data_IF_549091738057
#
_entry.id   IF_549091738057
#
_cell.length_a   1.000
_cell.length_b   1.000
_cell.length_c   1.000
_cell.angle_alpha   90.00
_cell.angle_beta   90.00
_cell.angle_gamma   90.00
#
_symmetry.space_group_name_H-M   'P 1'
#
loop_
_entity.id
_entity.type
_entity.pdbx_description
1 polymer ?
#
# COMPACT_ATOMS: atom_id res chain seq x y z
N UNK A 1 -3.76 -64.69 -30.03
CA UNK A 1 -2.55 -64.51 -29.72
C UNK A 1 -1.76 -63.34 -29.29
N UNK A 2 -1.84 -63.58 -27.66
CA UNK A 2 -1.71 -62.57 -27.03
C UNK A 2 -0.28 -62.08 -26.58
N UNK A 3 0.04 -61.08 -26.85
CA UNK A 3 1.60 -59.97 -26.48
C UNK A 3 1.94 -60.21 -25.44
N UNK A 4 2.90 -59.93 -25.11
CA UNK A 4 3.40 -60.02 -23.76
C UNK A 4 3.57 -58.51 -23.07
N UNK A 5 3.54 -57.93 -21.86
CA UNK A 5 3.40 -56.95 -20.88
C UNK A 5 4.88 -56.95 -20.74
N UNK A 6 5.35 -55.29 -21.23
CA UNK A 6 6.64 -55.01 -20.54
C UNK A 6 6.62 -54.39 -19.98
N UNK A 7 7.17 -54.54 -18.68
CA UNK A 7 7.73 -53.59 -17.30
C UNK A 7 9.04 -52.84 -17.68
N UNK A 8 8.69 -51.78 -17.59
CA UNK A 8 9.75 -50.83 -17.52
C UNK A 8 9.89 -50.00 -16.31
N UNK A 9 11.30 -50.62 -15.35
CA UNK A 9 11.06 -50.12 -14.33
C UNK A 9 12.35 -49.19 -13.82
N UNK A 10 12.78 -48.48 -13.54
CA UNK A 10 14.00 -47.36 -13.46
C UNK A 10 14.41 -46.78 -13.96
N UNK A 11 14.54 -45.22 -14.29
CA UNK A 11 15.55 -44.41 -13.17
C UNK A 11 14.81 -43.41 -12.25
N UNK A 12 15.13 -43.42 -11.18
CA UNK A 12 15.31 -41.97 -10.23
C UNK A 12 16.08 -41.06 -10.43
N UNK A 13 15.73 -39.76 -10.56
CA UNK A 13 16.97 -38.84 -10.47
C UNK A 13 17.63 -38.87 -9.90
N UNK A 14 18.87 -38.59 -9.76
CA UNK A 14 19.96 -38.51 -9.22
C UNK A 14 20.09 -37.21 -8.59
N UNK A 15 20.46 -36.97 -7.33
CA UNK A 15 20.64 -36.16 -6.00
C UNK A 15 21.52 -35.49 -6.95
N UNK A 16 21.20 -34.19 -7.67
CA UNK A 16 22.49 -33.40 -7.69
C UNK A 16 22.91 -32.92 -6.44
N UNK A 17 24.04 -32.94 -6.68
CA UNK A 17 25.36 -32.31 -5.81
C UNK A 17 24.76 -30.98 -5.64
N UNK A 18 24.71 -30.36 -4.15
CA UNK A 18 24.41 -29.13 -4.00
C UNK A 18 25.94 -28.29 -4.10
N UNK A 19 26.13 -27.71 -4.78
CA UNK A 19 27.03 -26.73 -5.16
C UNK A 19 26.77 -25.65 -4.33
N UNK A 20 27.72 -25.38 -2.93
CA UNK A 20 27.33 -24.20 -1.99
C UNK A 20 27.85 -22.92 -2.95
N UNK A 21 27.26 -22.02 -2.94
CA UNK A 21 27.37 -20.27 -3.35
C UNK A 21 26.43 -19.92 -4.15
N UNK A 22 26.09 -20.35 -4.67
CA UNK A 22 24.81 -19.93 -5.97
C UNK A 22 23.71 -19.30 -5.10
N UNK A 23 23.80 -17.97 -4.36
CA UNK A 23 22.24 -17.53 -4.44
C UNK A 23 21.44 -17.35 -5.30
N UNK A 24 19.98 -18.70 -5.69
CA UNK A 24 19.31 -17.99 -6.74
C UNK A 24 19.43 -16.42 -6.89
N UNK A 25 19.42 -15.84 -7.72
CA UNK A 25 18.94 -14.49 -7.86
C UNK A 25 17.62 -14.68 -8.31
N UNK A 26 16.76 -14.46 -7.00
CA UNK A 26 15.74 -14.41 -7.35
C UNK A 26 14.54 -13.29 -8.14
N UNK A 27 13.76 -13.44 -8.68
CA UNK A 27 12.96 -12.73 -9.70
C UNK A 27 13.35 -11.39 -9.97
N UNK A 28 14.29 -10.67 -10.54
CA UNK A 28 14.38 -9.45 -10.57
C UNK A 28 13.36 -8.22 -9.73
N UNK A 29 13.54 -7.65 -8.57
CA UNK A 29 12.85 -7.27 -7.88
C UNK A 29 12.83 -5.89 -8.41
N UNK A 30 11.44 -5.39 -8.93
CA UNK A 30 11.04 -4.03 -9.10
C UNK A 30 11.79 -2.69 -8.37
N UNK A 31 12.53 -2.01 -8.02
CA UNK A 31 12.46 -0.68 -7.01
C UNK A 31 11.45 0.17 -7.44
N UNK A 32 11.43 0.82 -6.48
CA UNK A 32 10.48 1.93 -6.39
C UNK A 32 11.51 2.90 -6.88
N UNK A 33 11.17 4.15 -7.91
CA UNK A 33 12.29 4.97 -8.69
C UNK A 33 12.56 6.02 -7.85
N UNK A 34 11.65 6.43 -6.20
CA UNK A 34 11.51 7.28 -5.50
C UNK A 34 13.00 6.72 -4.52
N UNK A 35 11.82 5.60 -3.83
CA UNK A 35 12.63 4.63 -2.79
C UNK A 35 13.52 3.49 -3.42
N UNK A 36 14.50 3.89 -3.69
CA UNK A 36 15.73 2.98 -4.78
C UNK A 36 15.62 1.44 -3.63
N UNK A 37 15.65 1.47 -2.60
CA UNK A 37 15.98 0.00 -1.78
C UNK A 37 14.34 -0.34 -1.29
N UNK A 38 13.39 0.05 -1.59
CA UNK A 38 12.83 -0.38 -1.31
C UNK A 38 12.02 -1.19 -2.36
N UNK A 39 11.56 -2.51 -2.15
CA UNK A 39 11.29 -3.72 -2.70
C UNK A 39 9.79 -3.46 -3.13
N UNK A 40 9.13 -3.53 -4.41
CA UNK A 40 7.69 -3.03 -4.35
C UNK A 40 6.83 -4.64 -4.39
N UNK A 41 6.13 -4.95 -3.03
CA UNK A 41 5.44 -6.34 -2.74
C UNK A 41 3.99 -5.72 -2.34
N UNK A 42 3.45 -6.43 -3.46
CA UNK A 42 1.39 -6.59 -3.17
C UNK A 42 1.16 -6.87 -1.72
N UNK A 43 0.63 -6.42 -0.59
CA UNK A 43 -0.10 -6.23 0.22
C UNK A 43 -0.68 -7.19 0.44
N UNK A 44 -1.46 -8.11 -0.31
CA UNK A 44 -2.40 -9.22 -0.22
C UNK A 44 -1.41 -10.61 -0.48
N UNK A 45 -0.63 -10.69 -1.90
CA UNK A 45 -0.38 -11.95 -2.09
C UNK A 45 1.20 -11.86 -1.76
N UNK A 46 1.90 -10.79 -1.27
CA UNK A 46 3.08 -10.67 -1.10
C UNK A 46 4.93 -10.54 -2.20
N UNK A 47 3.65 -11.02 -3.40
CA UNK A 47 4.70 -10.97 -4.41
C UNK A 47 5.09 -9.41 -5.18
N UNK A 48 6.42 -9.71 -5.74
CA UNK A 48 6.69 -8.58 -6.33
C UNK A 48 7.44 -8.59 -7.47
N UNK A 49 7.25 -9.89 -8.20
CA UNK A 49 7.85 -10.39 -9.40
C UNK A 49 6.45 -9.91 -10.69
N UNK A 50 5.42 -10.07 -10.27
CA UNK A 50 4.08 -9.83 -10.99
C UNK A 50 3.49 -8.18 -10.97
N UNK A 51 3.95 -7.10 -10.81
CA UNK A 51 3.73 -5.89 -10.79
C UNK A 51 4.35 -5.03 -12.09
N UNK A 52 2.90 -4.64 -12.64
CA UNK A 52 3.11 -4.60 -13.93
C UNK A 52 2.98 -2.77 -13.79
N UNK A 53 3.50 -2.02 -14.62
CA UNK A 53 3.35 -0.90 -15.38
C UNK A 53 1.99 -0.65 -15.81
N UNK A 54 1.13 0.29 -15.47
CA UNK A 54 0.20 0.56 -15.80
C UNK A 54 0.30 2.54 -16.08
N UNK A 55 -0.80 2.62 -16.64
CA UNK A 55 -0.86 4.94 -17.04
C UNK A 55 -2.15 5.07 -16.39
N UNK A 56 -2.26 6.14 -16.00
CA UNK A 56 -3.85 6.61 -16.07
C UNK A 56 -4.14 7.48 -17.53
N UNK A 57 -5.56 7.38 -17.58
CA UNK A 57 -6.12 7.93 -18.87
C UNK A 57 -5.59 9.48 -18.42
N UNK A 58 -5.62 10.21 -20.08
CA UNK A 58 -5.53 11.50 -19.95
C UNK A 58 -6.77 12.25 -19.34
N UNK A 59 -7.70 11.57 -19.60
CA UNK A 59 -9.08 12.78 -18.63
C UNK A 59 -8.95 12.37 -17.10
N UNK A 60 -7.82 11.57 -16.61
CA UNK A 60 -7.71 12.10 -15.13
C UNK A 60 -7.41 13.25 -14.58
N UNK A 61 -8.29 13.87 -13.96
CA UNK A 61 -8.39 15.14 -13.52
C UNK A 61 -6.68 15.70 -12.50
N UNK A 62 -6.58 14.80 -11.19
CA UNK A 62 -5.34 15.09 -10.81
C UNK A 62 -3.98 13.94 -10.69
N UNK A 63 -4.21 13.49 -11.75
CA UNK A 63 -2.86 11.97 -11.79
C UNK A 63 -3.17 11.87 -13.84
N UNK A 64 -3.09 12.71 -14.77
CA UNK A 64 -2.96 12.52 -16.05
C UNK A 64 -2.20 11.93 -16.53
N UNK A 65 -2.02 10.87 -17.44
CA UNK A 65 -0.86 9.84 -17.79
C UNK A 65 0.22 9.49 -16.96
N UNK A 66 -0.19 9.16 -15.30
CA UNK A 66 1.07 9.07 -14.39
C UNK A 66 0.45 7.68 -14.64
N UNK A 67 2.14 7.17 -14.39
CA UNK A 67 2.70 5.84 -14.26
C UNK A 67 2.32 5.30 -13.20
N UNK A 68 1.65 4.08 -13.30
CA UNK A 68 1.66 3.27 -11.65
C UNK A 68 2.19 1.76 -11.74
N UNK A 69 1.85 1.19 -10.87
CA UNK A 69 2.56 -0.32 -10.65
C UNK A 69 1.02 -0.97 -9.66
N UNK A 70 0.20 -2.28 -10.38
CA UNK A 70 -0.31 -2.70 -9.86
C UNK A 70 -0.41 -4.31 -9.91
N UNK A 71 -0.87 -4.73 -8.75
CA UNK A 71 -0.53 -6.47 -8.93
C UNK A 71 -1.48 -7.20 -9.91
N UNK A 72 -0.71 -7.93 -10.56
CA UNK A 72 -2.06 -8.71 -11.53
C UNK A 72 -2.35 -10.53 -11.15
N UNK A 73 -1.74 -10.97 -9.77
CA UNK A 73 -2.74 -11.89 -9.42
C UNK A 73 -3.81 -11.50 -8.68
N UNK A 74 -3.63 -10.59 -7.84
CA UNK A 74 -4.54 -9.98 -7.36
C UNK A 74 -5.32 -9.00 -7.55
N UNK A 75 -5.59 -9.18 -9.10
CA UNK A 75 -7.04 -8.14 -9.90
C UNK A 75 -8.00 -8.84 -9.83
N UNK A 76 -9.09 -8.36 -9.50
CA UNK A 76 -10.35 -9.15 -8.92
C UNK A 76 -11.47 -8.75 -10.31
N UNK A 77 -12.19 -9.07 -10.49
CA UNK A 77 -13.45 -8.75 -11.29
C UNK A 77 -14.08 -7.49 -10.87
N UNK A 78 -14.21 -7.22 -9.65
CA UNK A 78 -14.71 -5.82 -8.90
C UNK A 78 -13.77 -4.68 -8.88
N UNK A 79 -12.65 -4.80 -8.57
CA UNK A 79 -11.24 -4.21 -8.08
C UNK A 79 -10.03 -5.12 -9.83
N UNK A 80 -10.73 -4.49 -10.99
CA UNK A 80 -9.50 -4.84 -12.32
C UNK A 80 -8.17 -4.69 -11.84
N UNK A 81 -7.52 -4.14 -11.08
CA UNK A 81 -5.99 -3.61 -10.96
C UNK A 81 -5.72 -3.79 -9.47
N UNK A 82 -6.38 -4.85 -8.82
CA UNK A 82 -6.34 -5.60 -7.34
C UNK A 82 -5.86 -4.68 -6.22
N UNK A 83 -5.73 -4.39 -5.08
CA UNK A 83 -5.54 -4.07 -3.93
C UNK A 83 -4.90 -3.11 -3.95
N UNK A 84 -3.48 -3.69 -4.50
CA UNK A 84 -2.02 -2.99 -4.58
C UNK A 84 -2.09 -2.20 -6.06
N UNK A 85 -1.90 -0.45 -5.37
CA UNK A 85 -1.55 0.23 -6.55
C UNK A 85 -0.09 1.21 -6.07
N UNK A 86 0.32 1.42 -6.43
CA UNK A 86 2.18 2.15 -6.22
C UNK A 86 2.30 3.19 -7.38
N UNK A 87 2.73 4.45 -6.92
CA UNK A 87 2.80 5.49 -8.00
C UNK A 87 4.37 4.85 -8.53
N UNK A 88 4.75 4.78 -9.72
CA UNK A 88 5.64 4.80 -10.70
C UNK A 88 6.58 6.32 -10.84
N UNK A 89 6.86 7.13 -9.50
CA UNK A 89 7.12 8.40 -9.49
C UNK A 89 7.40 8.69 -7.65
N UNK A 90 7.88 9.79 -7.91
CA UNK A 90 7.97 10.52 -6.52
C UNK A 90 6.90 11.56 -6.12
N UNK A 91 6.33 11.92 -7.02
CA UNK A 91 5.03 13.31 -6.80
C UNK A 91 4.21 12.84 -5.84
N UNK A 92 4.53 14.16 -4.71
CA UNK A 92 3.83 13.39 -3.81
C UNK A 92 4.15 13.37 -2.17
N UNK A 93 5.72 13.03 -2.54
CA UNK A 93 6.35 12.39 -1.34
C UNK A 93 7.23 13.51 -0.88
N UNK A 94 6.91 14.11 0.30
CA UNK A 94 7.23 15.42 0.76
C UNK A 94 8.22 15.23 2.16
N UNK A 95 9.14 15.39 3.07
CA UNK A 95 9.76 15.02 4.24
C UNK A 95 8.80 15.59 5.18
N UNK A 96 8.37 16.23 5.07
CA UNK A 96 7.35 16.65 6.07
C UNK A 96 5.99 15.80 6.09
N UNK A 97 5.28 14.96 4.90
CA UNK A 97 4.61 14.10 5.41
C UNK A 97 4.66 12.87 6.53
N UNK A 98 3.83 12.56 6.81
CA UNK A 98 3.78 11.86 8.33
C UNK A 98 4.58 10.23 7.53
N UNK A 99 5.17 9.49 8.50
CA UNK A 99 5.86 8.06 8.33
C UNK A 99 4.53 7.40 8.01
N UNK A 100 4.76 6.31 7.18
CA UNK A 100 3.85 4.54 6.77
C UNK A 100 4.52 4.08 8.06
N UNK A 101 3.75 3.04 8.18
CA UNK A 101 3.88 1.74 8.91
C UNK A 101 5.08 1.23 8.24
N UNK A 102 5.61 1.29 6.96
CA UNK A 102 6.87 0.91 6.63
C UNK A 102 7.71 1.59 6.84
N UNK A 103 7.80 3.02 7.55
CA UNK A 103 8.83 3.65 8.19
C UNK A 103 9.00 4.48 7.27
N UNK A 104 8.81 5.09 6.11
CA UNK A 104 9.01 5.52 4.68
C UNK A 104 7.76 6.62 5.05
N UNK A 105 8.37 7.85 4.36
CA UNK A 105 7.77 9.08 3.97
C UNK A 105 6.66 8.94 3.21
N UNK A 106 5.54 9.08 3.82
CA UNK A 106 4.38 9.04 2.84
C UNK A 106 4.21 9.58 1.77
N UNK A 107 3.18 9.06 0.90
CA UNK A 107 2.78 10.15 -0.20
C UNK A 107 1.64 11.23 -0.38
N UNK A 108 1.36 12.16 -0.42
CA UNK A 108 0.16 13.13 -0.69
C UNK A 108 -0.02 13.20 -1.52
N UNK A 109 -1.69 12.92 -1.79
CA UNK A 109 -2.73 12.72 -2.57
C UNK A 109 -4.12 13.54 -2.15
N UNK A 110 -5.04 13.39 -3.36
CA UNK A 110 -6.13 14.34 -3.31
C UNK A 110 -7.30 13.43 -2.91
N UNK A 111 -8.42 13.20 -2.64
CA UNK A 111 -9.49 12.83 -2.93
C UNK A 111 -10.23 13.20 -3.97
N UNK A 112 -10.84 12.31 -4.68
CA UNK A 112 -11.70 12.29 -5.71
C UNK A 112 -13.38 12.14 -5.72
N UNK A 113 -13.54 11.83 -4.41
CA UNK A 113 -14.93 11.97 -4.22
C UNK A 113 -15.74 10.84 -4.54
N UNK A 114 -14.72 9.40 -4.67
CA UNK A 114 -15.91 8.09 -5.45
C UNK A 114 -16.70 7.60 -4.64
N UNK A 115 -17.54 6.75 -4.59
CA UNK A 115 -18.25 6.47 -3.30
C UNK A 115 -18.88 6.81 -2.20
N UNK A 116 -19.33 8.80 -1.73
CA UNK A 116 -19.48 9.18 -0.88
C UNK A 116 -19.21 8.77 0.56
N UNK A 117 -17.84 8.29 0.59
CA UNK A 117 -17.11 8.50 1.74
C UNK A 117 -16.19 9.19 1.69
N UNK A 118 -15.63 10.31 1.26
CA UNK A 118 -14.58 11.86 1.40
C UNK A 118 -14.57 12.43 0.26
N UNK A 119 -14.77 13.44 1.39
CA UNK A 119 -15.32 14.73 1.03
C UNK A 119 -14.10 15.14 -0.36
N UNK A 120 -14.46 15.51 -2.23
CA UNK A 120 -13.45 15.83 -2.57
C UNK A 120 -12.65 16.95 -2.41
N UNK A 121 -11.61 17.12 -2.78
CA UNK A 121 -10.17 17.86 -2.83
C UNK A 121 -9.77 17.84 -1.64
N UNK A 122 -10.19 16.95 -0.43
CA UNK A 122 -9.54 16.96 0.85
C UNK A 122 -7.62 16.03 0.52
N UNK A 123 -6.88 16.34 0.85
CA UNK A 123 -5.77 15.80 1.31
C UNK A 123 -5.79 14.50 2.19
N UNK A 124 -4.97 13.97 1.60
CA UNK A 124 -4.72 12.31 2.30
C UNK A 124 -3.34 12.03 1.80
N UNK A 125 -2.66 11.15 2.41
CA UNK A 125 -1.38 10.74 2.85
C UNK A 125 -1.48 8.92 2.76
N UNK A 126 -0.89 8.70 1.97
CA UNK A 126 -0.48 6.97 1.75
C UNK A 126 0.11 6.50 1.83
N UNK A 127 0.52 5.35 1.99
CA UNK A 127 1.90 4.36 2.01
C UNK A 127 2.31 4.81 0.55
N UNK A 128 3.85 5.03 0.52
CA UNK A 128 4.10 5.64 -1.05
C UNK A 128 4.45 4.51 -2.28
N UNK A 129 4.98 3.03 -1.31
CA UNK A 129 5.08 2.09 -2.11
C UNK A 129 4.62 0.80 -2.09
N UNK A 130 2.86 1.37 -1.96
CA UNK A 130 2.02 0.59 -1.61
C UNK A 130 1.74 -0.70 -0.39
N UNK A 131 2.83 -0.86 0.18
CA UNK A 131 2.95 -2.43 0.99
C UNK A 131 2.27 -2.08 2.69
N UNK A 132 2.31 -1.10 2.94
CA UNK A 132 1.41 -1.26 4.09
C UNK A 132 0.00 -0.36 3.55
N UNK A 133 -1.43 -0.49 4.78
CA UNK A 133 -2.27 0.16 4.73
C UNK A 133 -2.41 1.39 5.45
N UNK A 134 -1.54 2.45 4.95
CA UNK A 134 -1.42 3.76 5.72
C UNK A 134 -2.42 4.52 5.01
N UNK A 135 -3.22 5.28 5.37
CA UNK A 135 -3.92 6.09 4.37
C UNK A 135 -4.81 6.67 5.82
N UNK A 136 -4.33 8.36 5.97
CA UNK A 136 -4.21 9.09 7.14
C UNK A 136 -4.87 10.21 6.15
N UNK A 137 -6.00 10.69 6.41
CA UNK A 137 -7.02 11.62 5.86
C UNK A 137 -6.73 13.33 6.97
N UNK A 138 -6.59 14.34 6.21
CA UNK A 138 -6.66 15.95 6.16
C UNK A 138 -8.23 15.90 6.86
N UNK A 139 -9.38 15.44 6.84
CA UNK A 139 -10.60 15.88 7.00
C UNK A 139 -10.51 15.38 8.73
N UNK A 140 -10.03 13.65 8.64
CA UNK A 140 -10.00 13.03 9.65
C UNK A 140 -8.97 13.27 11.10
N UNK A 141 -7.89 13.95 10.32
CA UNK A 141 -7.02 14.92 11.71
C UNK A 141 -7.71 15.78 11.79
N UNK A 142 -8.60 16.92 11.45
CA UNK A 142 -8.97 18.21 11.67
C UNK A 142 -10.14 18.07 12.67
N UNK A 143 -10.79 16.70 12.35
CA UNK A 143 -12.15 16.49 13.00
C UNK A 143 -11.30 16.06 14.32
N UNK A 144 -10.51 15.04 14.47
CA UNK A 144 -9.80 14.91 15.90
C UNK A 144 -9.45 15.98 16.63
N UNK A 145 -8.13 16.07 16.10
CA UNK A 145 -7.99 17.99 16.62
C UNK A 145 -8.73 18.68 17.44
N UNK A 146 -10.24 18.91 16.45
CA UNK A 146 -11.16 19.43 16.90
C UNK A 146 -11.82 18.80 18.13
N UNK A 147 -12.08 17.83 18.05
CA UNK A 147 -12.59 17.14 19.71
C UNK A 147 -11.88 17.06 20.47
N UNK A 148 -10.63 17.38 20.14
CA UNK A 148 -9.27 16.91 21.69
C UNK A 148 -9.36 18.28 22.55
N UNK A 149 -9.78 19.59 21.50
CA UNK A 149 -9.86 21.34 21.72
C UNK A 149 -11.40 21.01 22.68
N UNK A 150 -12.25 20.59 22.00
CA UNK A 150 -13.82 20.76 23.01
C UNK A 150 -13.67 19.68 24.06
N UNK A 151 -13.28 18.09 24.24
CA UNK A 151 -12.78 17.39 25.38
C UNK A 151 -12.11 18.62 26.60
N UNK A 152 -10.92 19.13 25.91
CA UNK A 152 -10.04 19.93 27.09
C UNK A 152 -11.30 20.99 27.64
N UNK A 153 -11.91 21.96 26.72
CA UNK A 153 -12.93 23.13 27.09
C UNK A 153 -13.58 22.58 28.35
N UNK A 154 -14.72 21.45 28.01
CA UNK A 154 -15.74 20.60 28.94
C UNK A 154 -14.71 20.21 30.27
N UNK A 155 -13.51 19.69 30.49
CA UNK A 155 -12.93 18.99 31.68
C UNK A 155 -12.86 20.57 32.37
N UNK A 156 -12.01 22.16 31.97
CA UNK A 156 -11.99 23.39 32.31
C UNK A 156 -12.99 23.60 33.06
N UNK A 157 -14.64 23.56 32.19
CA UNK A 157 -15.41 23.89 32.71
C UNK A 157 -16.20 22.97 33.51
N UNK A 158 -15.70 21.70 34.03
CA UNK A 158 -16.37 21.02 35.22
C UNK A 158 -15.57 21.28 36.51
N UNK A 159 -14.45 21.56 36.11
CA UNK A 159 -13.25 22.01 37.70
C UNK A 159 -13.82 23.48 38.06
N UNK A 160 -14.01 24.13 36.83
CA UNK A 160 -14.46 25.73 37.58
C UNK A 160 -15.62 25.61 38.41
N UNK A 161 -16.57 24.89 38.19
CA UNK A 161 -17.68 24.98 38.38
C UNK A 161 -18.23 24.42 39.86
N UNK A 162 -17.34 24.14 40.81
CA UNK A 162 -17.32 23.04 41.87
C UNK A 162 -17.41 24.30 43.36
N UNK A 163 -17.07 25.24 43.19
CA UNK A 163 -16.77 26.32 44.12
C UNK A 163 -17.52 27.81 44.49
N UNK A 164 -18.64 27.22 44.93
CA UNK A 164 -19.77 27.93 46.00
C UNK A 164 -20.99 27.10 46.92
N UNK A 165 -20.77 26.53 47.57
CA UNK A 165 -21.42 25.83 48.27
C UNK A 165 -20.82 26.64 49.90
N UNK A 166 -20.97 27.71 50.01
CA UNK A 166 -20.99 28.26 51.71
C UNK A 166 -22.27 27.53 52.62
N UNK A 167 -22.09 27.37 53.76
CA UNK A 167 -23.11 26.90 54.86
C UNK A 167 -23.52 28.13 55.94
#
# INVERSE_FOLDING_TARGET
MTEPKTVLSWLKPTRATSREGEVAEGPAHIPHPYFKTAKLLCRTCKQGDEVYPYRTVPSNQHNPNRQYFACHRCAEATAPKGQFICWADGRGVEEGNPLCGCGLTSREDVTTGWRGKSVPGRKFWACAVGRCGFDEREDERVAYERWVVREREREHEQEGGGGDRVV
#
